data_IF_643586429379
#
_entry.id   IF_643586429379
#
_cell.length_a   1.000
_cell.length_b   1.000
_cell.length_c   1.000
_cell.angle_alpha   90.00
_cell.angle_beta   90.00
_cell.angle_gamma   90.00
#
_symmetry.space_group_name_H-M   'P 1'
#
loop_
_entity.id
_entity.type
_entity.pdbx_description
1 polymer ?
#
# COMPACT_ATOMS: atom_id res chain seq x y z
N UNK A 1 16.56 14.90 -48.58
CA UNK A 1 15.76 13.61 -48.20
C UNK A 1 16.36 13.92 -46.64
N UNK A 2 14.67 13.71 -46.24
CA UNK A 2 14.17 13.53 -44.45
C UNK A 2 14.41 12.63 -43.97
N UNK A 3 15.46 12.28 -43.05
CA UNK A 3 15.41 11.29 -42.37
C UNK A 3 14.46 10.80 -41.73
N UNK A 4 14.19 9.31 -41.53
CA UNK A 4 13.17 8.33 -41.27
C UNK A 4 13.82 7.85 -39.44
N UNK A 5 12.45 8.49 -39.00
CA UNK A 5 12.19 7.73 -37.31
C UNK A 5 12.03 6.73 -37.47
N UNK A 6 12.42 5.71 -36.46
CA UNK A 6 12.38 4.53 -36.06
C UNK A 6 11.26 4.25 -35.09
N UNK A 7 10.47 4.00 -35.69
CA UNK A 7 9.38 3.36 -34.66
C UNK A 7 9.62 2.41 -33.47
N UNK A 8 9.85 2.51 -32.54
CA UNK A 8 10.44 1.34 -31.67
C UNK A 8 8.80 0.73 -31.28
N UNK A 9 8.92 -0.18 -31.63
CA UNK A 9 7.78 -1.56 -31.90
C UNK A 9 8.26 -1.93 -30.06
N UNK A 10 6.93 -2.08 -29.03
CA UNK A 10 6.95 -3.08 -27.91
C UNK A 10 6.54 -4.23 -28.05
N UNK A 11 7.84 -4.99 -27.63
CA UNK A 11 7.99 -6.50 -27.48
C UNK A 11 7.73 -6.76 -26.32
N UNK A 12 6.55 -7.73 -26.08
CA UNK A 12 5.83 -7.76 -24.58
C UNK A 12 6.38 -9.45 -24.34
N UNK A 13 7.26 -10.26 -24.84
CA UNK A 13 8.07 -11.03 -24.57
C UNK A 13 9.59 -10.46 -24.73
N UNK A 14 10.08 -9.36 -24.68
CA UNK A 14 11.02 -9.05 -23.90
C UNK A 14 11.57 -8.97 -22.90
N UNK A 15 12.17 -9.44 -21.90
CA UNK A 15 12.84 -9.47 -20.38
C UNK A 15 13.18 -8.06 -20.44
N UNK A 16 12.55 -7.24 -19.47
CA UNK A 16 13.14 -5.78 -19.39
C UNK A 16 14.62 -5.87 -19.20
N UNK A 17 15.09 -5.40 -19.88
CA UNK A 17 16.47 -4.92 -19.88
C UNK A 17 16.66 -4.14 -18.40
N UNK A 18 17.00 -4.64 -17.05
CA UNK A 18 17.15 -4.05 -16.43
C UNK A 18 18.28 -3.36 -16.01
N UNK A 19 18.20 -1.63 -16.70
CA UNK A 19 18.89 -0.93 -15.90
C UNK A 19 19.32 -0.91 -14.43
N UNK A 20 20.36 -1.39 -13.65
CA UNK A 20 20.31 -1.42 -12.33
C UNK A 20 20.13 0.34 -12.11
N UNK A 21 18.85 0.82 -11.62
CA UNK A 21 18.50 2.00 -10.94
C UNK A 21 18.96 1.28 -9.40
N UNK A 22 20.18 1.76 -9.18
CA UNK A 22 20.57 2.18 -7.34
C UNK A 22 19.81 2.11 -6.31
N UNK A 23 18.70 1.61 -6.66
CA UNK A 23 17.13 2.03 -5.75
C UNK A 23 17.12 1.01 -4.82
N UNK A 24 16.22 0.67 -3.55
CA UNK A 24 16.29 -0.33 -3.21
C UNK A 24 14.43 -0.80 -4.15
N UNK A 25 14.69 -2.33 -4.12
CA UNK A 25 13.77 -3.19 -5.19
C UNK A 25 12.51 -3.07 -3.87
N UNK A 26 12.65 -3.09 -3.07
CA UNK A 26 11.65 -3.65 -2.17
C UNK A 26 11.79 -3.91 -0.50
N UNK A 27 11.00 -4.22 0.39
CA UNK A 27 11.49 -4.20 1.53
C UNK A 27 12.39 -5.58 2.00
N UNK A 28 13.61 -5.26 3.00
CA UNK A 28 14.28 -6.42 2.93
C UNK A 28 14.65 -6.32 4.40
N UNK A 29 14.29 -7.29 5.22
CA UNK A 29 14.25 -7.70 6.94
C UNK A 29 15.28 -8.41 6.97
N UNK A 30 15.91 -8.16 8.18
CA UNK A 30 16.86 -8.47 8.49
C UNK A 30 17.28 -9.78 8.36
N UNK A 31 18.47 -10.75 7.85
CA UNK A 31 18.75 -11.77 7.47
C UNK A 31 17.62 -12.78 6.07
N UNK A 32 17.58 -11.69 6.05
CA UNK A 32 16.64 -12.12 3.99
C UNK A 32 17.75 -11.53 3.03
N UNK A 33 17.96 -13.09 2.39
CA UNK A 33 18.71 -12.72 1.00
C UNK A 33 18.31 -12.09 -0.49
N UNK A 34 16.81 -12.63 -0.79
CA UNK A 34 15.89 -12.57 -1.47
C UNK A 34 14.54 -12.20 -1.60
N UNK A 35 13.93 -12.39 -2.31
CA UNK A 35 12.37 -11.25 -2.52
C UNK A 35 11.17 -12.35 -1.81
N UNK A 36 11.81 -13.36 -2.25
CA UNK A 36 10.96 -14.64 -1.67
C UNK A 36 11.33 -15.23 -0.11
N UNK A 37 12.27 -14.83 0.36
CA UNK A 37 12.99 -14.63 1.69
C UNK A 37 12.53 -13.87 2.49
N UNK A 38 12.30 -12.72 1.38
CA UNK A 38 11.77 -11.03 2.72
C UNK A 38 10.15 -11.22 2.88
N UNK A 39 9.78 -11.76 1.68
CA UNK A 39 8.06 -12.01 1.49
C UNK A 39 7.69 -13.01 2.50
N UNK A 40 8.29 -14.25 2.70
CA UNK A 40 7.81 -14.99 3.85
C UNK A 40 8.56 -14.29 4.83
N UNK A 41 9.80 -13.79 5.67
CA UNK A 41 9.54 -13.24 6.85
C UNK A 41 8.52 -12.09 7.32
N UNK A 42 8.33 -11.20 6.34
CA UNK A 42 6.77 -10.31 6.14
C UNK A 42 5.99 -10.89 6.79
N UNK A 43 5.43 -11.92 5.99
CA UNK A 43 4.50 -12.64 6.23
C UNK A 43 4.24 -13.17 7.79
N UNK A 44 5.31 -14.07 8.06
CA UNK A 44 5.45 -14.55 9.30
C UNK A 44 5.21 -13.38 10.43
N UNK A 45 5.70 -12.62 10.28
CA UNK A 45 6.25 -11.48 11.70
C UNK A 45 4.11 -10.75 11.25
N UNK A 46 3.69 -10.34 10.47
CA UNK A 46 2.43 -10.11 10.18
C UNK A 46 1.31 -10.78 11.36
N UNK A 47 1.03 -12.50 10.99
CA UNK A 47 0.59 -13.15 11.36
C UNK A 47 1.11 -13.45 12.89
N UNK A 48 2.53 -13.29 13.47
CA UNK A 48 2.56 -13.27 14.93
C UNK A 48 1.91 -11.80 15.62
N UNK A 49 1.88 -11.03 15.18
CA UNK A 49 1.51 -9.62 15.40
C UNK A 49 -0.11 -9.71 15.15
N UNK A 50 -0.68 -10.57 14.23
CA UNK A 50 -2.44 -10.24 13.69
C UNK A 50 -3.15 -10.01 15.30
N UNK A 51 -3.72 -10.55 16.36
CA UNK A 51 -4.40 -10.92 17.11
C UNK A 51 -4.50 -9.10 17.97
N UNK A 52 -2.86 -8.14 18.11
CA UNK A 52 -2.58 -7.42 18.71
C UNK A 52 -2.61 -5.86 17.97
N UNK A 53 -2.77 -6.04 16.68
CA UNK A 53 -2.25 -5.30 15.30
C UNK A 53 -3.00 -4.02 15.51
N UNK A 54 -4.59 -4.00 15.47
CA UNK A 54 -5.53 -3.24 15.03
C UNK A 54 -5.08 -1.66 16.56
N UNK A 55 -5.18 -2.58 18.33
CA UNK A 55 -4.84 -1.96 19.38
C UNK A 55 -3.75 -1.48 19.11
N UNK A 56 -2.48 -1.75 18.53
CA UNK A 56 -1.21 -0.97 18.59
C UNK A 56 -0.92 -0.33 17.63
N UNK A 57 -1.40 -0.26 16.66
CA UNK A 57 -1.94 0.74 15.51
C UNK A 57 -2.82 1.87 15.84
N UNK A 58 -3.47 2.01 16.26
CA UNK A 58 -4.28 2.98 17.27
C UNK A 58 -3.46 3.65 18.55
N UNK A 59 -3.18 2.75 19.52
CA UNK A 59 -2.43 3.51 20.41
C UNK A 59 -1.60 3.94 19.76
N UNK A 60 -0.72 3.56 18.80
CA UNK A 60 0.79 4.27 18.49
C UNK A 60 0.62 5.57 17.41
N UNK A 61 -0.25 5.36 16.71
CA UNK A 61 -0.74 6.98 15.85
C UNK A 61 -1.98 7.84 16.61
N UNK A 62 -1.79 7.26 18.33
CA UNK A 62 -2.99 8.01 18.81
C UNK A 62 -4.60 8.14 17.95
N UNK A 63 -4.77 7.47 17.62
CA UNK A 63 -6.02 7.13 16.64
C UNK A 63 -6.34 8.19 15.45
N UNK A 64 -4.74 8.84 14.85
CA UNK A 64 -4.93 9.60 13.58
C UNK A 64 -4.82 8.77 12.56
N UNK A 65 -4.38 7.39 12.64
CA UNK A 65 -4.87 7.10 11.41
C UNK A 65 -6.33 7.06 10.55
N UNK A 66 -7.33 6.49 11.63
CA UNK A 66 -8.28 6.66 11.19
C UNK A 66 -8.91 8.00 10.50
N UNK A 67 -8.34 9.44 10.96
CA UNK A 67 -8.38 10.43 10.08
C UNK A 67 -7.90 10.16 9.09
N UNK A 68 -6.53 9.93 8.64
CA UNK A 68 -6.17 9.53 7.34
C UNK A 68 -6.35 8.00 6.41
N UNK A 69 -7.18 7.34 6.88
CA UNK A 69 -8.14 6.62 6.12
C UNK A 69 -9.20 7.13 5.64
N UNK A 70 -10.23 7.93 6.49
CA UNK A 70 -11.54 8.88 6.11
C UNK A 70 -10.81 9.59 4.81
N UNK A 71 -9.50 10.40 5.46
CA UNK A 71 -9.70 11.38 4.38
C UNK A 71 -9.12 10.76 2.85
N UNK A 72 -7.95 9.61 2.67
CA UNK A 72 -7.97 8.85 1.92
C UNK A 72 -9.31 7.94 0.95
N UNK A 73 -10.17 7.80 1.40
CA UNK A 73 -11.41 6.86 1.21
C UNK A 73 -11.95 8.38 0.69
N UNK A 74 -12.27 9.56 0.65
CA UNK A 74 -12.92 10.53 0.55
C UNK A 74 -12.12 11.26 -0.56
N UNK A 75 -10.76 10.94 -1.20
CA UNK A 75 -10.18 11.67 -2.39
C UNK A 75 -10.77 10.85 -3.43
N UNK A 76 -11.44 9.20 -3.36
CA UNK A 76 -11.78 8.48 -4.58
C UNK A 76 -13.37 8.32 -4.63
N UNK A 77 -13.68 9.59 -3.61
CA UNK A 77 -15.98 9.20 -3.54
C UNK A 77 -16.25 9.16 -4.43
N UNK A 78 -15.70 9.74 -5.87
CA UNK A 78 -16.10 9.65 -7.07
C UNK A 78 -16.31 8.77 -7.68
N UNK A 79 -15.34 7.57 -7.29
CA UNK A 79 -15.33 6.13 -7.75
C UNK A 79 -16.27 4.95 -6.93
N UNK A 80 -16.04 5.54 -5.63
CA UNK A 80 -16.77 4.68 -4.18
C UNK A 80 -18.34 4.94 -4.61
N UNK A 81 -18.51 6.53 -5.29
CA UNK A 81 -19.96 6.46 -5.37
C UNK A 81 -20.66 5.57 -6.47
N UNK A 82 -20.19 4.77 -7.87
CA UNK A 82 -20.86 3.99 -8.91
C UNK A 82 -21.26 2.98 -7.84
N UNK A 83 -22.40 2.56 -8.19
CA UNK A 83 -22.89 0.58 -7.52
C UNK A 83 -22.27 0.06 -8.34
N UNK A 84 -21.55 0.06 -9.51
CA UNK A 84 -21.00 -0.67 -10.07
C UNK A 84 -19.37 -0.85 -10.48
N UNK A 85 -18.73 0.50 -9.80
CA UNK A 85 -17.47 0.06 -9.14
C UNK A 85 -16.87 -1.61 -8.33
N UNK A 86 -15.46 -1.72 -8.88
CA UNK A 86 -14.92 -3.07 -8.48
C UNK A 86 -13.44 -2.39 -7.74
N UNK A 87 -13.63 -2.15 -6.64
CA UNK A 87 -12.68 -1.66 -5.83
C UNK A 87 -11.72 -2.38 -4.79
N UNK A 88 -10.07 -2.59 -5.22
CA UNK A 88 -9.49 -3.68 -4.45
C UNK A 88 -8.98 -2.74 -2.99
N UNK A 89 -8.85 -3.13 -2.06
CA UNK A 89 -8.01 -2.68 -0.98
C UNK A 89 -6.46 -3.93 -1.07
N UNK A 90 -5.15 -3.34 -1.46
CA UNK A 90 -4.68 -4.05 -1.34
C UNK A 90 -3.56 -4.01 -0.29
N UNK A 91 -2.81 -5.30 0.23
CA UNK A 91 -2.31 -5.18 1.67
C UNK A 91 -3.54 -4.64 2.97
N UNK A 92 -4.66 -5.05 2.80
CA UNK A 92 -5.46 -4.64 3.40
C UNK A 92 -5.36 -4.93 4.68
N UNK A 93 -4.96 -5.56 5.63
CA UNK A 93 -4.63 -6.50 7.13
C UNK A 93 -5.92 -6.91 7.70
N UNK A 94 -6.37 -6.48 8.40
CA UNK A 94 -7.51 -6.21 9.06
C UNK A 94 -8.96 -5.47 8.29
N UNK A 95 -8.65 -4.86 7.41
CA UNK A 95 -9.49 -4.26 6.77
C UNK A 95 -9.71 -3.00 7.69
N UNK A 96 -9.45 -2.43 8.16
CA UNK A 96 -9.58 -0.83 8.05
C UNK A 96 -9.89 0.38 7.13
N UNK A 97 -8.80 -0.01 6.13
CA UNK A 97 -9.24 0.59 4.80
C UNK A 97 -10.29 0.49 3.97
N UNK A 98 -10.49 -1.12 4.11
CA UNK A 98 -11.87 -1.31 3.33
C UNK A 98 -13.10 -0.87 3.93
N UNK A 99 -12.73 -0.33 5.34
CA UNK A 99 -13.82 -0.02 6.33
C UNK A 99 -14.14 0.87 5.87
N UNK A 100 -13.65 2.11 5.78
CA UNK A 100 -13.55 3.57 5.88
C UNK A 100 -13.88 3.40 3.96
N UNK A 101 -13.75 3.00 2.80
CA UNK A 101 -13.65 2.67 1.82
C UNK A 101 -15.54 2.45 1.89
N UNK A 102 -15.77 1.25 2.12
CA UNK A 102 -17.22 1.15 2.49
C UNK A 102 -18.03 2.27 3.38
N UNK A 103 -17.89 2.87 4.31
CA UNK A 103 -18.26 3.75 4.61
C UNK A 103 -18.22 5.16 3.86
N UNK A 104 -17.49 5.45 2.82
CA UNK A 104 -17.87 6.51 2.03
C UNK A 104 -18.75 6.29 1.20
N UNK A 105 -18.67 4.48 0.12
CA UNK A 105 -19.91 4.26 0.04
C UNK A 105 -20.93 3.98 0.36
N UNK A 106 -21.00 3.60 1.34
CA UNK A 106 -22.79 3.63 1.67
C UNK A 106 -23.39 4.99 2.02
N UNK A 107 -22.56 6.29 2.56
CA UNK A 107 -23.18 7.49 2.47
C UNK A 107 -23.62 8.04 1.18
N UNK A 108 -23.12 7.44 0.04
CA UNK A 108 -23.56 7.44 -1.94
C UNK A 108 -24.36 7.05 -1.66
N UNK A 109 -24.99 6.07 -1.02
CA UNK A 109 -26.14 4.44 -1.21
C UNK A 109 -25.01 3.46 -2.29
N UNK A 110 -24.58 3.65 -2.10
CA UNK A 110 -23.30 2.74 -3.41
C UNK A 110 -23.28 1.43 -2.70
N UNK A 111 -23.41 0.70 -4.07
CA UNK A 111 -23.15 -1.03 -3.69
C UNK A 111 -21.73 -1.63 -4.40
N UNK A 112 -20.68 -0.75 -4.56
CA UNK A 112 -19.86 -0.41 -4.73
C UNK A 112 -18.77 -1.74 -4.50
N UNK A 113 -18.64 -3.07 -4.95
CA UNK A 113 -17.63 -4.30 -4.71
C UNK A 113 -16.24 -3.92 -3.95
N UNK A 114 -16.24 -4.48 -2.58
CA UNK A 114 -14.67 -4.04 -2.19
C UNK A 114 -14.05 -5.44 -1.81
N UNK A 115 -13.08 -5.94 -2.44
CA UNK A 115 -12.05 -6.76 -2.15
C UNK A 115 -11.01 -6.43 -0.98
N UNK A 116 -10.46 -7.21 -0.18
CA UNK A 116 -9.98 -7.17 0.87
C UNK A 116 -8.84 -8.18 0.81
N UNK A 117 -7.97 -7.80 -0.22
CA UNK A 117 -6.54 -8.87 -0.51
C UNK A 117 -5.44 -8.74 0.57
N UNK A 118 -4.58 -9.70 1.17
CA UNK A 118 -4.08 -9.91 1.92
C UNK A 118 -3.08 -10.96 1.66
N UNK A 119 -1.78 -11.02 1.93
CA UNK A 119 -1.28 -12.26 2.10
C UNK A 119 -0.88 -13.60 3.71
N UNK A 120 -1.30 -12.54 4.31
CA UNK A 120 -1.21 -12.86 6.01
C UNK A 120 -3.02 -13.48 5.53
N UNK A 121 -2.96 -14.89 5.74
CA UNK A 121 -4.37 -15.47 6.55
C UNK A 121 -4.46 -15.29 7.72
N UNK A 122 -4.15 -15.08 8.84
CA UNK A 122 -4.01 -14.40 10.11
C UNK A 122 -4.84 -12.83 9.91
N UNK A 123 -4.16 -12.42 9.38
CA UNK A 123 -4.71 -10.43 8.79
C UNK A 123 -6.26 -11.14 8.95
N UNK A 124 -6.38 -11.27 7.81
CA UNK A 124 -7.55 -11.64 7.35
C UNK A 124 -8.77 -12.60 8.35
N UNK A 125 -8.61 -13.17 9.02
CA UNK A 125 -8.94 -13.73 9.77
C UNK A 125 -9.04 -12.82 10.89
N UNK A 126 -8.74 -11.90 11.57
CA UNK A 126 -8.87 -11.32 12.79
C UNK A 126 -9.76 -10.09 12.00
N UNK A 127 -9.87 -10.03 11.03
CA UNK A 127 -10.84 -8.83 9.84
C UNK A 127 -12.09 -9.02 10.01
N UNK A 128 -12.42 -11.05 9.72
CA UNK A 128 -13.91 -11.54 9.51
C UNK A 128 -14.92 -10.70 9.92
N UNK A 129 -14.50 -10.23 11.27
CA UNK A 129 -16.05 -9.76 11.77
C UNK A 129 -16.60 -8.45 11.24
N UNK A 130 -15.07 -7.64 10.50
CA UNK A 130 -15.62 -6.07 10.57
C UNK A 130 -15.86 -6.62 8.66
N UNK A 131 -15.11 -7.30 8.16
CA UNK A 131 -15.95 -7.48 6.13
C UNK A 131 -16.67 -8.32 6.09
N UNK A 132 -17.48 -9.37 7.14
CA UNK A 132 -19.04 -9.55 6.76
C UNK A 132 -19.96 -8.94 7.52
N UNK A 133 -19.71 -7.83 8.48
CA UNK A 133 -20.57 -6.20 8.71
C UNK A 133 -21.02 -5.44 7.88
N UNK A 134 -19.29 -5.75 6.58
CA UNK A 134 -19.72 -4.11 6.03
C UNK A 134 -19.82 -5.15 4.48
N UNK A 135 -20.13 -5.98 4.06
CA UNK A 135 -20.37 -7.14 2.88
C UNK A 135 -18.78 -6.26 1.83
N UNK A 136 -17.77 -6.63 2.54
CA UNK A 136 -15.92 -6.80 1.63
C UNK A 136 -15.91 -7.82 1.59
N UNK A 137 -15.43 -8.01 0.63
CA UNK A 137 -14.84 -9.77 0.62
C UNK A 137 -13.29 -9.92 0.83
N UNK A 138 -12.82 -10.55 1.61
CA UNK A 138 -11.56 -10.99 1.51
C UNK A 138 -10.72 -12.25 0.68
N UNK A 139 -9.91 -12.06 0.50
CA UNK A 139 -9.28 -12.66 -0.79
C UNK A 139 -7.31 -12.80 -0.21
N UNK A 140 -7.09 -14.23 0.15
CA UNK A 140 -5.88 -14.66 0.29
C UNK A 140 -4.76 -14.64 -0.83
N UNK A 141 -4.27 -13.90 -1.25
CA UNK A 141 -3.18 -13.80 -2.16
C UNK A 141 -1.57 -12.76 -1.90
N UNK A 142 -1.00 -12.90 -2.90
CA UNK A 142 0.30 -12.07 -3.34
C UNK A 142 0.10 -10.75 -3.83
N UNK A 143 0.45 -9.80 -3.08
CA UNK A 143 0.34 -8.35 -4.37
C UNK A 143 1.31 -8.13 -5.69
N UNK A 144 2.28 -9.31 -5.32
CA UNK A 144 3.03 -8.98 -6.56
C UNK A 144 2.54 -10.36 -7.90
N UNK A 145 1.58 -10.62 -7.71
CA UNK A 145 0.65 -11.97 -8.43
C UNK A 145 -0.80 -11.62 -7.89
N UNK A 146 -1.77 -10.84 -8.54
CA UNK A 146 -2.69 -11.02 -7.96
C UNK A 146 -3.60 -11.85 -9.20
N UNK A 147 -4.95 -12.43 -7.88
CA UNK A 147 -5.76 -13.40 -8.92
C UNK A 147 -7.18 -12.94 -9.84
N UNK A 148 -6.38 -11.31 -10.41
CA UNK A 148 -7.19 -10.67 -11.03
C UNK A 148 -7.02 -10.83 -12.31
N UNK A 149 -8.23 -10.53 -13.17
CA UNK A 149 -7.96 -10.29 -14.61
C UNK A 149 -7.35 -8.90 -15.01
N UNK A 150 -6.92 -8.53 -16.23
CA UNK A 150 -6.33 -7.60 -16.85
C UNK A 150 -7.18 -6.92 -16.67
N UNK A 151 -7.29 -5.23 -16.35
CA UNK A 151 -8.53 -4.20 -16.18
C UNK A 151 -9.67 -4.77 -15.99
N UNK A 152 -9.78 -5.24 -14.85
CA UNK A 152 -10.92 -5.79 -14.04
C UNK A 152 -11.33 -4.87 -12.80
N UNK A 153 -10.70 -3.94 -12.21
CA UNK A 153 -11.02 -2.99 -11.17
C UNK A 153 -10.94 -1.61 -11.23
N UNK A 154 -11.79 -0.68 -10.79
CA UNK A 154 -11.76 0.63 -10.88
C UNK A 154 -11.00 1.66 -10.18
N UNK A 155 -10.52 0.86 -8.78
CA UNK A 155 -9.65 1.53 -7.86
C UNK A 155 -8.76 0.53 -7.18
N UNK A 156 -7.41 0.51 -7.23
CA UNK A 156 -6.62 -0.25 -5.96
C UNK A 156 -6.42 1.00 -4.70
N UNK A 157 -6.40 0.80 -4.17
CA UNK A 157 -5.78 1.47 -2.57
C UNK A 157 -5.10 0.37 -1.58
N UNK A 158 -3.60 0.80 -1.05
CA UNK A 158 -3.15 0.23 -0.38
C UNK A 158 -2.71 1.65 0.88
N UNK A 159 -3.11 0.79 1.87
CA UNK A 159 -3.15 1.60 3.22
C UNK A 159 -1.88 1.06 3.84
N UNK A 160 -0.29 1.32 4.49
CA UNK A 160 0.66 0.95 5.08
C UNK A 160 0.71 -0.15 4.67
N UNK A 161 0.63 -0.89 3.72
CA UNK A 161 0.85 -1.93 3.29
C UNK A 161 1.41 -2.20 2.44
N UNK A 162 1.87 -1.28 1.36
CA UNK A 162 2.73 -1.18 0.30
C UNK A 162 4.22 -1.24 0.29
N UNK A 163 4.41 -0.72 1.75
CA UNK A 163 6.32 -0.71 2.06
C UNK A 163 6.73 -1.91 2.73
N UNK A 164 5.83 -2.66 2.40
CA UNK A 164 6.63 -4.03 2.85
C UNK A 164 6.79 -4.79 1.77
N UNK A 165 6.38 -4.50 0.39
CA UNK A 165 6.39 -5.89 -0.57
C UNK A 165 7.97 -5.97 -0.92
N UNK A 166 8.48 -7.14 -1.20
CA UNK A 166 9.24 -7.57 -1.67
C UNK A 166 10.27 -7.08 -2.86
N UNK A 167 9.07 -6.19 -3.89
CA UNK A 167 9.38 -5.55 -5.08
C UNK A 167 8.40 -4.64 -5.32
N UNK A 168 8.96 -3.33 -5.17
CA UNK A 168 7.81 -2.30 -5.04
C UNK A 168 7.43 -2.26 -7.08
N UNK A 169 8.07 -2.08 -7.45
CA UNK A 169 8.06 -2.35 -9.15
C UNK A 169 7.47 -3.09 -9.55
N UNK A 170 7.42 -4.48 -9.27
CA UNK A 170 6.45 -5.62 -9.38
C UNK A 170 5.25 -5.34 -9.06
N UNK A 171 5.22 -4.47 -7.71
CA UNK A 171 3.99 -4.27 -7.37
C UNK A 171 2.90 -3.23 -7.83
N UNK A 172 3.37 -1.98 -8.39
CA UNK A 172 3.33 -0.97 -9.54
C UNK A 172 2.68 -2.15 -10.73
N UNK A 173 3.54 -2.80 -10.91
CA UNK A 173 3.00 -3.28 -12.69
C UNK A 173 1.60 -4.40 -12.21
N UNK A 174 1.72 -5.17 -11.46
CA UNK A 174 0.45 -5.43 -11.36
C UNK A 174 -0.94 -4.25 -10.51
N UNK A 175 -0.46 -3.74 -9.77
CA UNK A 175 -1.38 -2.31 -9.97
C UNK A 175 -2.31 -1.91 -11.55
N UNK A 176 -0.90 -1.45 -12.05
CA UNK A 176 -1.65 -1.38 -13.66
C UNK A 176 -2.44 -2.19 -14.37
N UNK A 177 -2.04 -3.42 -14.27
CA UNK A 177 -2.33 -4.58 -15.06
C UNK A 177 -3.83 -4.40 -14.32
N UNK A 178 -4.02 -5.29 -13.42
CA UNK A 178 -5.64 -4.96 -13.16
C UNK A 178 -6.61 -3.87 -13.03
N UNK A 179 -5.62 -2.50 -13.27
CA UNK A 179 -6.52 -1.30 -13.34
C UNK A 179 -6.97 -1.23 -14.41
N UNK A 180 -8.31 -1.06 -14.72
CA UNK A 180 -9.00 -0.62 -15.95
C UNK A 180 -8.30 1.01 -16.45
N UNK A 181 -8.58 0.95 -18.21
CA UNK A 181 -8.45 2.37 -18.68
C UNK A 181 -9.30 3.12 -17.83
N UNK A 182 -8.76 4.26 -16.92
CA UNK A 182 -8.97 5.54 -16.38
C UNK A 182 -9.67 4.89 -15.07
N UNK A 183 -8.98 3.95 -14.43
CA UNK A 183 -8.92 3.35 -13.35
C UNK A 183 -7.89 3.89 -12.28
N UNK A 184 -8.11 4.06 -10.90
CA UNK A 184 -7.15 5.01 -9.96
C UNK A 184 -7.18 4.32 -9.18
N UNK A 185 -5.28 4.58 -8.55
CA UNK A 185 -4.87 3.83 -7.48
C UNK A 185 -4.52 4.93 -6.27
N UNK A 186 -4.40 4.47 -5.17
CA UNK A 186 -3.91 5.50 -3.86
C UNK A 186 -2.97 4.37 -3.34
N UNK A 187 -1.55 5.09 -2.98
CA UNK A 187 -0.70 4.24 -1.77
C UNK A 187 -1.01 5.36 -0.80
N UNK A 188 -1.49 5.74 0.42
CA UNK A 188 -0.78 5.59 1.25
C UNK A 188 -0.17 4.98 2.62
N UNK A 189 1.15 5.73 2.77
CA UNK A 189 2.35 5.02 3.90
C UNK A 189 2.99 6.23 4.67
N UNK A 190 3.54 5.87 4.82
CA UNK A 190 4.41 6.57 6.15
C UNK A 190 5.96 7.23 4.95
N UNK A 191 6.14 8.45 5.86
CA UNK A 191 6.85 9.27 5.26
C UNK A 191 8.00 10.05 6.17
N UNK A 192 9.04 10.35 6.11
CA UNK A 192 9.98 11.03 6.88
C UNK A 192 9.99 12.67 6.44
N UNK A 193 8.85 13.40 7.85
CA UNK A 193 8.88 14.64 7.90
C UNK A 193 10.52 15.27 7.92
N UNK A 194 10.27 16.39 7.08
CA UNK A 194 11.43 17.19 7.29
C UNK A 194 11.89 18.55 8.35
N UNK A 195 13.17 18.90 8.59
CA UNK A 195 12.89 20.33 9.29
C UNK A 195 13.36 19.48 10.93
N UNK A 196 13.22 20.42 12.13
CA UNK A 196 13.07 20.42 13.41
C UNK A 196 11.85 18.86 13.53
N UNK A 197 11.18 19.74 12.87
CA UNK A 197 9.52 18.67 13.76
C UNK A 197 10.00 17.27 12.75
N UNK A 198 10.50 17.23 12.15
CA UNK A 198 11.07 15.56 11.65
C UNK A 198 12.02 14.72 12.54
N UNK A 199 13.27 16.07 12.75
CA UNK A 199 14.01 15.40 13.87
C UNK A 199 13.65 14.57 15.41
N UNK A 200 12.11 15.48 15.74
CA UNK A 200 11.92 15.12 16.82
C UNK A 200 10.49 13.73 16.76
N UNK A 201 10.06 13.84 15.72
CA UNK A 201 9.64 12.77 15.24
C UNK A 201 10.66 11.50 14.91
N UNK A 202 11.25 11.48 14.20
CA UNK A 202 12.10 10.44 14.10
C UNK A 202 12.66 10.07 15.44
N UNK A 203 13.17 10.56 15.84
CA UNK A 203 13.60 10.60 17.40
C UNK A 203 12.44 9.61 17.93
N UNK A 204 11.10 9.99 18.09
CA UNK A 204 9.91 9.31 18.72
C UNK A 204 9.76 7.94 18.37
N UNK A 205 9.82 7.83 16.86
CA UNK A 205 9.49 6.41 15.84
C UNK A 205 10.58 5.78 16.19
N UNK A 206 11.89 5.97 16.35
CA UNK A 206 12.96 4.87 16.41
C UNK A 206 13.55 4.79 17.52
N UNK A 207 12.93 5.57 18.95
CA UNK A 207 13.50 5.66 20.07
C UNK A 207 12.46 4.87 20.85
N UNK A 208 11.60 5.65 21.01
CA UNK A 208 10.37 5.70 21.97
C UNK A 208 9.59 4.73 21.38
N UNK A 209 8.74 4.75 20.47
CA UNK A 209 7.56 3.73 19.72
C UNK A 209 8.35 2.19 19.31
N UNK A 210 9.24 1.97 19.24
CA UNK A 210 9.61 0.46 19.81
C UNK A 210 9.67 -0.20 21.35
N UNK A 211 9.89 0.54 22.16
CA UNK A 211 9.99 -0.01 23.23
C UNK A 211 8.75 0.49 24.19
N UNK A 212 7.39 0.84 23.68
CA UNK A 212 6.39 1.20 24.08
C UNK A 212 5.36 0.05 23.42
N UNK A 213 5.97 -0.42 22.25
CA UNK A 213 5.09 -1.43 21.29
C UNK A 213 6.05 -2.96 21.91
N UNK A 214 6.72 -3.06 22.18
CA UNK A 214 7.64 -3.88 22.71
C UNK A 214 6.93 -4.37 24.20
N UNK A 215 6.63 -3.41 24.75
CA UNK A 215 6.34 -2.96 26.33
C UNK A 215 4.87 -3.94 25.95
N UNK A 216 3.94 -3.21 25.39
CA UNK A 216 2.44 -3.89 25.26
C UNK A 216 2.17 -5.06 24.57
N UNK A 217 2.97 -5.26 23.04
CA UNK A 217 2.95 -6.58 22.67
C UNK A 217 3.85 -7.85 23.45
N UNK A 218 4.74 -7.37 24.09
CA UNK A 218 5.23 -8.64 24.41
C UNK A 218 6.55 -9.12 23.27
N UNK A 219 6.38 -8.74 22.15
CA UNK A 219 6.82 -9.47 20.63
C UNK A 219 7.83 -8.02 20.72
N UNK A 220 9.16 -8.44 20.12
CA UNK A 220 9.81 -7.09 19.90
C UNK A 220 10.36 -7.15 18.33
N UNK A 221 11.02 -7.79 17.40
CA UNK A 221 10.44 -7.91 16.23
C UNK A 221 9.62 -6.77 14.93
N UNK A 222 8.63 -6.89 15.35
CA UNK A 222 7.69 -5.77 14.59
C UNK A 222 7.65 -4.58 14.76
N UNK A 223 8.18 -4.04 16.14
CA UNK A 223 8.43 -2.85 16.23
C UNK A 223 9.76 -2.23 15.81
N UNK A 224 10.98 -2.92 15.38
CA UNK A 224 12.08 -2.52 15.47
C UNK A 224 11.92 -2.37 13.88
N UNK A 225 11.12 -3.67 13.14
CA UNK A 225 11.14 -3.37 11.75
C UNK A 225 10.20 -2.55 11.25
N UNK A 226 9.40 -1.69 12.03
CA UNK A 226 8.60 -0.76 11.18
C UNK A 226 9.16 0.98 11.34
N UNK A 227 10.24 1.23 12.00
CA UNK A 227 11.18 2.52 11.69
C UNK A 227 11.78 1.94 10.60
N UNK A 228 12.37 1.06 10.58
CA UNK A 228 13.34 1.00 9.46
C UNK A 228 12.62 0.48 8.50
N UNK A 229 11.17 0.15 7.88
CA UNK A 229 10.45 -0.60 6.37
C UNK A 229 10.65 1.39 5.97
N UNK A 230 9.97 1.96 7.09
CA UNK A 230 9.56 3.41 6.88
C UNK A 230 11.11 4.36 6.31
N UNK A 231 12.00 3.67 7.14
CA UNK A 231 13.56 4.33 6.23
C UNK A 231 13.85 4.12 4.95
N UNK A 232 13.75 2.97 4.58
CA UNK A 232 13.80 2.16 3.52
C UNK A 232 13.09 2.51 2.03
N UNK A 233 11.46 2.88 2.87
CA UNK A 233 10.96 3.75 1.60
C UNK A 233 11.10 4.61 0.84
N UNK A 234 11.07 4.39 -0.50
CA UNK A 234 11.32 5.74 -1.36
C UNK A 234 10.87 6.58 -1.14
N UNK A 235 11.86 7.81 -0.85
CA UNK A 235 11.50 9.34 -0.76
C UNK A 235 10.48 9.46 -1.98
N UNK A 236 9.19 10.77 -1.63
CA UNK A 236 8.09 10.62 -2.64
C UNK A 236 8.27 10.91 -4.14
N UNK A 237 9.59 12.19 -4.26
CA UNK A 237 9.68 11.77 -5.66
C UNK A 237 10.14 11.09 -6.23
N UNK A 238 10.79 10.15 -5.93
CA UNK A 238 11.48 8.72 -5.95
C UNK A 238 10.03 7.45 -6.64
N UNK A 239 9.74 7.59 -5.40
CA UNK A 239 8.19 6.49 -5.86
C UNK A 239 7.46 7.23 -6.78
N UNK A 240 7.15 8.37 -7.38
CA UNK A 240 6.61 9.32 -8.30
C UNK A 240 7.15 8.88 -9.67
N UNK A 241 8.32 8.51 -9.72
CA UNK A 241 8.88 8.17 -10.85
C UNK A 241 8.73 6.58 -11.08
N UNK A 242 8.59 5.94 -10.05
CA UNK A 242 8.71 4.46 -10.15
C UNK A 242 7.00 4.39 -10.77
N UNK A 243 5.91 5.07 -10.06
CA UNK A 243 4.95 4.96 -10.60
C UNK A 243 4.55 5.21 -11.98
N UNK A 244 5.36 6.30 -12.72
CA UNK A 244 5.53 6.63 -14.18
C UNK A 244 6.20 5.81 -14.84
N UNK A 245 7.01 5.15 -14.31
CA UNK A 245 7.97 3.97 -15.05
C UNK A 245 6.80 2.78 -14.77
N UNK A 246 5.88 2.26 -14.59
CA UNK A 246 5.59 1.23 -14.13
C UNK A 246 4.18 1.54 -15.06
N UNK A 247 3.87 2.63 -15.89
CA UNK A 247 2.95 3.59 -16.82
C UNK A 247 1.98 4.13 -16.00
N UNK A 248 1.85 4.32 -15.43
CA UNK A 248 1.05 5.52 -14.24
C UNK A 248 1.12 6.77 -14.81
N UNK A 249 -0.26 6.92 -14.85
CA UNK A 249 -0.06 8.75 -15.19
C UNK A 249 -0.84 9.52 -14.08
N UNK A 250 -0.72 11.18 -14.65
CA UNK A 250 -1.33 12.08 -13.35
C UNK A 250 -0.71 11.76 -11.78
N UNK A 251 0.37 11.19 -11.58
CA UNK A 251 1.05 10.58 -10.55
C UNK A 251 1.21 12.04 -9.46
N UNK A 252 0.71 11.71 -8.18
CA UNK A 252 0.52 12.81 -7.49
C UNK A 252 1.25 12.66 -5.78
N UNK A 253 1.81 13.23 -4.75
CA UNK A 253 2.21 12.91 -3.50
C UNK A 253 1.25 14.09 -2.56
N UNK A 254 0.41 13.91 -2.09
CA UNK A 254 -0.24 14.91 -1.12
C UNK A 254 0.14 14.26 0.84
N UNK A 255 0.95 15.19 1.45
CA UNK A 255 1.48 15.19 2.20
C UNK A 255 0.23 15.01 3.59
N UNK A 256 0.19 13.82 4.65
CA UNK A 256 -0.55 14.01 5.64
C UNK A 256 0.18 14.65 6.87
N UNK A 257 -0.32 15.13 7.78
CA UNK A 257 -0.32 15.72 9.33
C UNK A 257 1.28 15.57 9.46
N UNK A 258 1.63 16.82 8.82
CA UNK A 258 3.49 17.33 8.43
C UNK A 258 4.24 16.57 7.87
N UNK A 259 4.01 15.76 6.79
CA UNK A 259 4.78 14.60 5.78
C UNK A 259 5.11 13.27 7.16
N UNK A 260 4.41 13.39 8.02
CA UNK A 260 4.29 11.90 8.96
C UNK A 260 3.89 10.59 8.26
N UNK A 261 2.94 10.86 7.01
CA UNK A 261 2.17 10.03 6.34
C UNK A 261 2.13 10.98 4.69
N UNK A 262 1.80 10.28 3.81
CA UNK A 262 1.22 11.25 2.65
C UNK A 262 0.48 10.18 1.52
N UNK A 263 0.16 10.60 0.73
CA UNK A 263 -1.21 9.35 -0.02
C UNK A 263 -0.64 9.50 -1.64
N UNK A 264 0.03 8.89 -1.71
CA UNK A 264 0.01 8.94 -3.25
C UNK A 264 -0.88 8.43 -4.16
N UNK A 265 -1.00 9.23 -5.43
CA UNK A 265 -2.04 8.55 -6.29
C UNK A 265 -1.51 8.91 -7.62
N UNK A 266 -2.59 8.18 -8.91
CA UNK A 266 -2.07 7.97 -10.24
C UNK A 266 -3.59 7.27 -11.00
N UNK A 267 -3.21 6.94 -12.31
CA UNK A 267 -4.03 6.76 -12.77
C UNK A 267 -3.34 6.12 -13.82
N UNK A 268 -4.37 5.00 -14.45
CA UNK A 268 -4.10 4.26 -15.62
C UNK A 268 -4.63 5.20 -16.83
N UNK A 269 -4.43 5.72 -18.13
CA UNK A 269 -4.93 6.42 -19.33
C UNK A 269 -5.11 5.49 -19.87
N UNK A 270 -4.44 4.67 -20.43
CA UNK A 270 -5.17 3.55 -21.82
C UNK A 270 -4.87 1.83 -21.36
#
# INVERSE_FOLDING_TARGET
MPEQAKSSTFDPNKPATTNPSTGVRGTTPTGTSDERSAANAVRQMFDEIAPRYDFLNHVLSMNVDRLWWRRTARNFSHILSRSNARVLDLCAGTGDMSVAMRAVASRQKSSAAILALDFSHQMLQHGLAKFSAKLIQPVEADALQLPLADNSVDLVVSSFGFRNLANYDAGLREIFRVLKPQGEFGILDFSEPGGLLGKLYGLYFRKVLPKIGTMISGVRGPYEYLPASVQKFPAPQEMLTRMESAGLSDVSWTPYTFAIAGLYRGKKTK
#
